data_IF_320902698560
#
_entry.id   IF_320902698560
#
_cell.length_a   1.000
_cell.length_b   1.000
_cell.length_c   1.000
_cell.angle_alpha   90.00
_cell.angle_beta   90.00
_cell.angle_gamma   90.00
#
_symmetry.space_group_name_H-M   'P 1'
#
loop_
_entity.id
_entity.type
_entity.pdbx_description
1 polymer ?
#
# COMPACT_ATOMS: atom_id res chain seq x y z
N UNK A 1 13.39 -3.57 45.82
CA UNK A 1 12.54 -4.80 45.06
C UNK A 1 11.88 -4.17 43.67
N UNK A 2 13.39 -3.27 42.84
CA UNK A 2 12.51 -2.87 41.68
C UNK A 2 11.90 -3.86 40.91
N UNK A 3 10.82 -3.92 40.56
CA UNK A 3 10.23 -3.84 39.09
C UNK A 3 10.26 -3.49 37.87
N UNK A 4 11.13 -3.86 36.97
CA UNK A 4 11.23 -3.26 36.14
C UNK A 4 10.55 -3.95 34.98
N UNK A 5 9.43 -2.69 34.53
CA UNK A 5 8.70 -2.91 33.59
C UNK A 5 9.02 -2.58 32.38
N UNK A 6 9.41 -3.58 31.26
CA UNK A 6 10.00 -3.34 30.10
C UNK A 6 8.41 -3.41 29.57
N UNK A 7 7.90 -2.02 29.14
CA UNK A 7 6.80 -1.76 28.32
C UNK A 7 7.44 -1.89 26.52
N UNK A 8 7.38 -3.15 26.51
CA UNK A 8 7.07 -3.06 24.51
C UNK A 8 6.37 -1.85 24.26
N UNK A 9 6.72 -0.75 23.91
CA UNK A 9 6.19 0.76 23.16
C UNK A 9 5.27 0.42 22.25
N UNK A 10 4.09 -0.03 21.99
CA UNK A 10 3.52 -0.45 21.06
C UNK A 10 3.44 0.77 19.97
N UNK A 11 4.32 1.00 19.15
CA UNK A 11 4.28 1.92 18.46
C UNK A 11 2.63 2.54 17.36
N UNK A 12 2.21 3.84 17.74
CA UNK A 12 1.38 4.16 17.55
C UNK A 12 1.65 4.91 15.69
N UNK A 13 0.22 4.37 14.94
CA UNK A 13 0.02 3.74 13.69
C UNK A 13 -0.39 5.46 13.58
N UNK A 14 0.27 6.85 12.60
CA UNK A 14 0.04 8.05 12.15
C UNK A 14 -1.02 7.90 11.10
N UNK A 15 -2.61 8.40 11.21
CA UNK A 15 -3.12 7.64 9.95
C UNK A 15 -4.07 9.66 10.18
N UNK A 16 -3.89 10.09 8.42
CA UNK A 16 -4.30 11.33 7.75
C UNK A 16 -5.48 10.78 7.12
N UNK A 17 -6.68 11.75 7.05
CA UNK A 17 -7.73 11.27 6.83
C UNK A 17 -8.42 13.02 5.47
N UNK A 18 -8.47 11.96 4.30
CA UNK A 18 -8.66 12.35 3.43
C UNK A 18 -9.93 12.48 2.75
N UNK A 19 -10.99 13.21 2.30
CA UNK A 19 -12.50 13.20 2.38
C UNK A 19 -13.08 14.53 1.84
N UNK A 20 -13.79 14.80 0.66
CA UNK A 20 -14.30 16.32 1.30
C UNK A 20 -15.56 15.95 1.70
N UNK A 21 -16.49 15.08 2.11
CA UNK A 21 -17.91 14.96 2.76
C UNK A 21 -17.14 14.90 3.86
N UNK A 22 -17.69 15.54 5.17
CA UNK A 22 -17.62 16.61 6.67
C UNK A 22 -18.07 14.67 7.39
N UNK A 23 -19.46 14.17 6.91
CA UNK A 23 -19.51 13.36 7.92
C UNK A 23 -18.61 12.09 7.96
N UNK A 24 -18.33 11.85 6.17
CA UNK A 24 -17.65 10.76 6.07
C UNK A 24 -15.95 11.21 7.12
N UNK A 25 -15.37 12.53 6.85
CA UNK A 25 -14.38 12.27 8.53
C UNK A 25 -14.58 12.40 9.14
N UNK A 26 -15.76 12.56 9.94
CA UNK A 26 -16.35 12.56 11.53
C UNK A 26 -16.34 11.05 11.74
N UNK A 27 -16.64 10.44 10.77
CA UNK A 27 -17.17 8.96 10.82
C UNK A 27 -16.22 8.45 11.16
N UNK A 28 -14.78 8.20 10.50
CA UNK A 28 -13.54 7.61 10.16
C UNK A 28 -12.97 8.29 11.52
N UNK A 29 -12.84 9.32 11.49
CA UNK A 29 -12.16 10.10 12.82
C UNK A 29 -12.66 9.16 14.32
N UNK A 30 -14.55 9.10 14.26
CA UNK A 30 -14.91 8.02 15.65
C UNK A 30 -14.35 6.26 15.55
N UNK A 31 -14.04 6.31 14.40
CA UNK A 31 -14.06 4.47 14.41
C UNK A 31 -12.57 4.53 14.35
N UNK A 32 -11.34 5.58 14.32
CA UNK A 32 -10.11 5.49 14.61
C UNK A 32 -9.13 5.96 15.82
N UNK A 33 -10.20 6.82 16.54
CA UNK A 33 -10.03 7.37 18.23
C UNK A 33 -10.57 6.45 18.85
N UNK A 34 -11.57 5.61 18.37
CA UNK A 34 -11.78 3.94 19.34
C UNK A 34 -10.67 2.78 19.19
N UNK A 35 -9.81 3.01 18.05
CA UNK A 35 -8.82 1.82 18.00
C UNK A 35 -7.95 2.08 18.75
N UNK A 36 -6.93 1.25 19.68
CA UNK A 36 -5.11 1.85 20.68
C UNK A 36 -4.40 1.26 19.14
N UNK A 37 -3.70 2.10 19.17
CA UNK A 37 -2.33 2.05 18.51
C UNK A 37 -2.62 2.50 17.14
N UNK A 38 -3.45 3.22 16.80
CA UNK A 38 -3.77 4.31 15.81
C UNK A 38 -4.08 5.53 16.55
N UNK A 39 -3.45 6.36 15.55
CA UNK A 39 -4.06 8.70 15.87
C UNK A 39 -4.08 8.88 14.75
N UNK A 40 -4.91 10.00 14.73
CA UNK A 40 -5.28 10.57 13.59
C UNK A 40 -4.97 11.80 13.58
N UNK A 41 -3.74 12.07 13.46
CA UNK A 41 -2.63 13.39 13.18
C UNK A 41 -3.48 14.54 12.52
N UNK A 42 -4.65 14.65 11.19
CA UNK A 42 -4.70 15.37 10.62
C UNK A 42 -6.17 15.06 10.15
N UNK A 43 -6.53 15.87 9.15
CA UNK A 43 -7.86 15.83 8.27
C UNK A 43 -7.86 16.55 7.11
N UNK A 44 -8.15 16.21 5.81
CA UNK A 44 -8.08 16.81 5.05
C UNK A 44 -9.41 17.02 4.19
N UNK A 45 -9.47 18.26 3.47
CA UNK A 45 -10.97 17.92 2.27
C UNK A 45 -10.75 17.96 0.95
N UNK A 46 -9.54 18.04 0.47
CA UNK A 46 -9.22 17.17 -0.66
C UNK A 46 -7.42 17.54 -0.74
N UNK A 47 -7.25 17.20 -1.90
CA UNK A 47 -6.07 16.38 -2.62
C UNK A 47 -4.63 17.47 -2.30
N UNK A 48 -5.21 18.55 -2.35
CA UNK A 48 -4.22 19.60 -2.40
C UNK A 48 -3.69 19.44 -0.61
N UNK A 49 -4.72 20.02 -0.26
CA UNK A 49 -4.36 20.24 1.53
C UNK A 49 -3.53 18.94 2.00
N UNK A 50 -4.03 17.64 1.03
CA UNK A 50 -3.54 16.29 1.98
C UNK A 50 -2.06 16.01 1.44
N UNK A 51 -1.85 17.08 0.60
CA UNK A 51 -0.61 16.84 -0.02
C UNK A 51 0.36 17.97 1.23
N UNK A 52 -0.03 18.61 1.30
CA UNK A 52 0.60 20.15 2.50
C UNK A 52 0.81 19.26 3.86
N UNK A 53 -0.19 18.44 4.08
CA UNK A 53 -0.26 18.17 5.50
C UNK A 53 0.19 16.82 5.61
N UNK A 54 0.63 15.62 4.60
CA UNK A 54 1.78 14.72 4.57
C UNK A 54 2.79 15.23 4.89
N UNK A 55 3.58 16.37 4.56
CA UNK A 55 5.27 17.05 4.96
C UNK A 55 4.83 17.46 6.09
N UNK A 56 4.00 18.45 6.64
CA UNK A 56 4.20 18.50 8.00
C UNK A 56 3.78 17.37 9.13
N UNK A 57 2.93 17.15 9.09
CA UNK A 57 2.42 15.69 9.73
C UNK A 57 3.33 14.38 9.87
N UNK A 58 3.51 14.23 8.61
CA UNK A 58 4.30 12.69 8.45
C UNK A 58 3.89 11.68 9.11
N UNK A 59 2.38 11.88 8.18
CA UNK A 59 1.41 10.13 8.30
C UNK A 59 2.28 8.60 8.18
N UNK A 60 1.84 8.02 8.90
CA UNK A 60 2.23 6.56 8.12
C UNK A 60 1.46 6.10 7.25
N UNK A 61 0.15 6.27 7.48
CA UNK A 61 -1.08 6.18 6.38
C UNK A 61 -2.01 7.13 6.48
N UNK A 62 -2.28 7.29 5.29
CA UNK A 62 -3.42 8.11 4.41
C UNK A 62 -4.24 7.32 4.00
N UNK A 63 -5.79 7.47 4.46
CA UNK A 63 -7.01 7.50 3.72
C UNK A 63 -7.52 8.22 2.75
N UNK A 64 -7.22 8.07 1.55
CA UNK A 64 -7.56 9.16 0.76
C UNK A 64 -8.92 8.70 -0.22
N UNK A 65 -9.79 9.32 -0.11
CA UNK A 65 -10.74 9.48 -1.12
C UNK A 65 -10.77 9.87 -2.56
N UNK A 66 -11.14 9.11 -3.26
CA UNK A 66 -10.84 9.36 -5.33
C UNK A 66 -11.45 10.59 -5.58
N UNK A 67 -12.50 10.87 -5.01
CA UNK A 67 -13.46 12.20 -5.91
C UNK A 67 -13.49 13.09 -5.28
N UNK A 68 -12.57 14.13 -5.50
CA UNK A 68 -12.80 15.19 -4.45
C UNK A 68 -12.63 16.24 -5.48
N UNK A 69 -12.48 17.88 -5.35
CA UNK A 69 -12.40 18.80 -5.78
C UNK A 69 -11.51 19.59 -4.80
N UNK A 70 -10.59 20.86 -5.17
CA UNK A 70 -10.00 20.96 -6.56
C UNK A 70 -8.89 19.78 -7.54
N UNK A 71 -8.80 19.34 -6.36
CA UNK A 71 -7.11 18.13 -6.86
C UNK A 71 -7.95 16.66 -6.02
N UNK A 72 -8.30 15.89 -7.60
CA UNK A 72 -8.63 14.01 -6.98
C UNK A 72 -7.39 13.87 -6.20
N UNK A 73 -8.21 12.16 -5.37
CA UNK A 73 -7.13 11.45 -4.58
C UNK A 73 -6.30 10.88 -5.35
N UNK A 74 -6.49 10.33 -6.47
CA UNK A 74 -5.49 9.82 -7.96
C UNK A 74 -4.28 10.75 -8.36
N UNK A 75 -4.34 12.06 -8.18
CA UNK A 75 -3.41 13.05 -8.47
C UNK A 75 -2.77 13.59 -7.02
N UNK A 76 -3.29 13.65 -6.17
CA UNK A 76 -2.80 13.42 -4.69
C UNK A 76 -2.33 12.57 -4.52
N UNK A 77 -2.52 11.14 -4.56
CA UNK A 77 -1.58 9.95 -4.24
C UNK A 77 -0.07 9.94 -4.79
N UNK A 78 -0.65 10.21 -6.50
CA UNK A 78 0.74 10.27 -7.09
C UNK A 78 1.75 11.73 -6.74
N UNK A 79 1.05 12.49 -6.64
CA UNK A 79 2.42 13.20 -5.96
C UNK A 79 2.58 13.12 -4.56
N UNK A 80 1.85 12.00 -3.72
CA UNK A 80 2.54 11.97 -2.31
C UNK A 80 3.54 10.85 -2.24
N UNK A 81 3.35 10.40 -3.24
CA UNK A 81 4.45 8.98 -3.91
C UNK A 81 5.59 8.94 -4.37
N UNK A 82 5.14 10.40 -5.59
CA UNK A 82 6.48 10.67 -6.42
C UNK A 82 7.80 10.43 -6.49
N UNK A 83 8.31 10.29 -5.16
CA UNK A 83 9.40 10.23 -4.58
C UNK A 83 9.79 9.20 -4.56
N UNK A 84 10.39 8.51 -5.54
CA UNK A 84 10.82 6.28 -5.57
C UNK A 84 11.74 6.39 -4.38
N UNK A 85 12.47 7.58 -3.83
CA UNK A 85 13.95 7.13 -3.18
C UNK A 85 13.95 7.23 -1.68
N UNK A 86 12.63 7.79 -1.12
CA UNK A 86 11.95 7.84 0.38
C UNK A 86 11.34 6.98 0.95
N UNK A 87 12.16 5.88 1.69
CA UNK A 87 11.60 5.10 2.31
C UNK A 87 10.21 5.53 3.70
N UNK A 88 10.36 6.53 3.47
CA UNK A 88 10.23 7.12 5.33
C UNK A 88 8.48 8.53 4.30
N UNK A 89 8.19 7.51 2.97
CA UNK A 89 6.53 8.00 2.82
C UNK A 89 5.40 7.25 3.55
N UNK A 90 4.55 8.38 3.53
CA UNK A 90 2.83 7.58 3.89
C UNK A 90 2.51 6.62 2.82
N UNK A 91 1.59 5.37 3.08
CA UNK A 91 1.39 4.31 2.58
C UNK A 91 -0.21 5.09 2.28
N UNK A 92 -0.66 4.96 1.25
CA UNK A 92 -2.02 5.57 0.59
C UNK A 92 -3.24 4.13 0.25
N UNK A 93 -3.99 4.52 1.49
CA UNK A 93 -5.26 3.57 1.26
C UNK A 93 -6.31 4.10 0.60
N UNK A 94 -6.62 4.11 -0.68
CA UNK A 94 -7.56 4.82 -1.13
C UNK A 94 -8.78 4.43 -0.97
N UNK A 95 -9.84 5.06 -0.23
CA UNK A 95 -11.30 4.45 -0.21
C UNK A 95 -11.85 4.79 -1.36
N UNK A 96 -12.99 4.58 -2.10
CA UNK A 96 -13.83 4.62 -2.69
C UNK A 96 -14.91 4.22 -2.94
N UNK A 97 -16.87 4.87 -2.88
CA UNK A 97 -17.82 4.36 -3.09
C UNK A 97 -18.30 3.21 -4.17
N UNK A 98 -17.53 3.26 -5.22
CA UNK A 98 -17.41 2.43 -5.75
C UNK A 98 -16.20 1.49 -6.49
N UNK A 99 -16.47 0.35 -6.62
CA UNK A 99 -15.91 -0.97 -7.36
C UNK A 99 -15.68 -0.87 -8.54
N UNK A 100 -15.70 0.33 -9.52
CA UNK A 100 -15.13 0.35 -11.02
C UNK A 100 -13.68 -0.06 -11.16
N UNK A 101 -13.49 -0.55 -11.83
CA UNK A 101 -11.77 -1.46 -12.23
C UNK A 101 -10.73 0.06 -12.36
N UNK A 102 -11.37 0.60 -12.94
CA UNK A 102 -10.25 1.94 -13.64
C UNK A 102 -10.42 2.79 -12.59
N UNK A 103 -10.66 3.11 -11.34
CA UNK A 103 -10.52 3.90 -10.28
C UNK A 103 -9.55 3.54 -9.62
N UNK A 104 -9.72 2.10 -9.26
CA UNK A 104 -8.61 1.25 -8.67
C UNK A 104 -7.66 1.08 -9.05
N UNK A 105 -7.57 0.54 -10.51
CA UNK A 105 -5.83 0.69 -11.02
C UNK A 105 -5.50 2.03 -11.49
N UNK A 106 -6.27 3.17 -11.43
CA UNK A 106 -5.92 4.36 -11.64
C UNK A 106 -4.68 4.67 -10.36
N UNK A 107 -5.20 4.37 -9.07
CA UNK A 107 -4.82 4.92 -7.24
C UNK A 107 -3.48 3.98 -7.54
N UNK A 108 -3.73 2.52 -7.72
CA UNK A 108 -2.53 1.76 -7.81
C UNK A 108 -1.28 1.95 -8.66
N UNK A 109 -1.30 2.30 -9.45
CA UNK A 109 -0.44 3.19 -10.45
C UNK A 109 0.25 4.49 -10.24
N UNK A 110 -0.91 5.04 -9.53
CA UNK A 110 -0.30 6.19 -9.06
C UNK A 110 0.16 6.13 -7.35
N UNK A 111 0.31 4.71 -7.18
CA UNK A 111 1.40 4.42 -5.87
C UNK A 111 0.55 3.75 -4.32
N UNK A 112 -1.12 4.09 -4.65
CA UNK A 112 -1.35 3.49 -3.18
C UNK A 112 -1.49 1.89 -3.09
N UNK A 113 -1.07 1.70 -2.18
CA UNK A 113 -0.60 0.48 -1.20
C UNK A 113 -2.00 -0.14 -1.27
N UNK A 114 -3.12 -0.02 -1.16
CA UNK A 114 -4.41 -0.36 -0.83
C UNK A 114 -5.75 0.19 -1.81
N UNK A 115 -6.87 0.18 -1.77
CA UNK A 115 -8.20 0.22 -1.86
C UNK A 115 -8.81 -0.64 -1.06
N UNK A 116 -10.05 0.50 -0.46
CA UNK A 116 -11.24 -0.04 0.29
C UNK A 116 -12.42 0.30 -0.37
N UNK A 117 -13.66 -0.22 0.17
CA UNK A 117 -15.05 0.43 -0.51
C UNK A 117 -15.01 1.41 0.93
N UNK A 118 -15.81 2.25 0.68
CA UNK A 118 -16.44 3.22 1.81
C UNK A 118 -17.46 2.86 2.80
N UNK A 119 -17.89 1.42 1.96
CA UNK A 119 -18.76 0.41 3.16
C UNK A 119 -18.31 -0.52 3.49
N UNK A 120 -17.47 -0.28 3.80
CA UNK A 120 -16.30 -1.73 4.60
C UNK A 120 -16.43 -1.92 5.75
N UNK A 121 -16.64 -2.43 6.89
CA UNK A 121 -17.00 -3.10 8.19
C UNK A 121 -15.72 -2.15 9.07
N UNK A 122 -16.25 -1.23 9.88
CA UNK A 122 -15.04 -0.97 10.91
C UNK A 122 -14.20 -1.71 10.90
N UNK A 123 -14.25 -3.02 11.49
CA UNK A 123 -13.21 -3.73 12.22
C UNK A 123 -12.72 -4.07 10.96
N UNK A 124 -12.73 -4.30 9.58
CA UNK A 124 -11.82 -4.76 8.69
C UNK A 124 -11.29 -3.49 7.63
N UNK A 125 -11.42 -1.83 8.10
CA UNK A 125 -10.71 -1.03 7.51
C UNK A 125 -9.60 -0.84 8.75
N UNK A 126 -9.93 -1.28 10.18
CA UNK A 126 -8.71 -0.94 11.24
C UNK A 126 -7.61 -1.69 11.15
N UNK A 127 -7.91 -3.29 10.50
CA UNK A 127 -7.12 -4.25 10.50
C UNK A 127 -6.15 -3.84 8.91
N UNK A 128 -6.91 -3.41 7.94
CA UNK A 128 -6.25 -2.84 6.79
C UNK A 128 -5.16 -1.88 7.16
N UNK A 129 -5.25 -0.71 7.74
CA UNK A 129 -4.21 0.64 7.91
C UNK A 129 -3.24 -0.51 8.93
N UNK A 130 -3.64 -1.42 9.75
CA UNK A 130 -2.82 -2.08 10.60
C UNK A 130 -1.34 -2.66 9.56
N UNK A 131 -2.03 -3.52 8.65
CA UNK A 131 -1.36 -4.24 7.35
C UNK A 131 -0.60 -3.77 6.77
N UNK A 132 -0.88 -2.80 6.34
CA UNK A 132 -0.89 -1.47 5.33
C UNK A 132 0.52 -1.24 5.99
N UNK A 133 0.34 -0.41 7.07
CA UNK A 133 1.58 0.50 7.98
C UNK A 133 2.76 -0.68 8.41
N UNK A 134 2.50 -2.23 8.31
CA UNK A 134 3.26 -2.94 8.48
C UNK A 134 4.37 -3.26 6.68
N UNK A 135 3.76 -2.78 5.84
CA UNK A 135 4.18 -2.44 4.57
C UNK A 135 3.45 -3.59 3.62
N UNK A 136 2.81 -4.79 4.59
CA UNK A 136 1.87 -5.66 3.46
C UNK A 136 0.63 -4.33 2.65
N UNK A 137 0.84 -4.87 1.74
CA UNK A 137 -0.63 -4.39 0.85
C UNK A 137 -1.99 -5.73 1.02
N UNK A 138 -2.72 -4.32 0.83
CA UNK A 138 -4.19 -5.01 0.70
C UNK A 138 -4.92 -5.43 -0.90
N UNK A 139 -4.02 -5.92 -1.26
CA UNK A 139 -4.44 -6.81 -2.37
C UNK A 139 -5.59 -8.09 -2.45
N UNK A 140 -6.51 -8.50 -1.88
CA UNK A 140 -7.19 -9.84 -2.69
C UNK A 140 -6.82 -10.35 -3.51
N UNK A 141 -6.59 -11.39 -3.83
CA UNK A 141 -6.20 -12.74 -4.78
C UNK A 141 -7.27 -12.24 -6.28
N UNK A 142 -8.43 -11.42 -5.54
CA UNK A 142 -9.08 -10.97 -6.77
C UNK A 142 -8.70 -9.87 -7.74
N UNK A 143 -8.18 -8.76 -6.80
CA UNK A 143 -7.80 -7.46 -6.76
C UNK A 143 -6.44 -7.62 -7.34
N UNK A 144 -5.64 -8.80 -6.92
CA UNK A 144 -4.06 -8.99 -7.68
C UNK A 144 -4.75 -9.27 -8.68
N UNK A 145 -5.42 -10.44 -9.60
CA UNK A 145 -5.99 -11.15 -10.67
C UNK A 145 -6.52 -9.82 -11.67
N UNK A 146 -7.23 -9.08 -11.17
CA UNK A 146 -7.73 -8.00 -12.27
C UNK A 146 -6.25 -7.20 -12.67
N UNK A 147 -5.43 -7.16 -11.57
CA UNK A 147 -4.82 -6.28 -11.60
C UNK A 147 -4.17 -6.27 -13.11
N UNK A 148 -3.60 -7.73 -12.90
CA UNK A 148 -3.22 -8.50 -13.47
C UNK A 148 -4.08 -8.04 -14.96
N UNK A 149 -4.62 -8.68 -15.62
CA UNK A 149 -5.74 -8.68 -16.74
C UNK A 149 -5.18 -7.32 -17.54
N UNK A 150 -5.78 -6.28 -16.64
CA UNK A 150 -5.05 -4.66 -16.91
C UNK A 150 -3.78 -4.64 -17.67
N UNK A 151 -2.53 -5.23 -16.97
CA UNK A 151 -1.24 -4.90 -17.60
C UNK A 151 -1.29 -6.07 -18.51
N UNK A 152 -1.71 -6.90 -18.74
CA UNK A 152 -1.53 -7.76 -20.06
C UNK A 152 -1.98 -7.59 -21.19
N UNK A 153 -3.19 -6.12 -21.40
CA UNK A 153 -3.67 -5.29 -22.38
C UNK A 153 -2.73 -4.63 -22.97
N UNK A 154 -1.52 -3.97 -22.01
CA UNK A 154 -0.45 -2.87 -22.26
C UNK A 154 0.79 -3.24 -22.83
N UNK A 155 0.97 -2.87 -23.79
CA UNK A 155 1.58 -3.33 -25.09
C UNK A 155 3.24 -2.53 -24.50
N UNK A 156 3.62 -2.00 -23.88
CA UNK A 156 5.03 -1.44 -22.92
C UNK A 156 4.77 -1.64 -22.17
N UNK A 157 5.85 -2.04 -21.61
CA UNK A 157 6.85 -2.45 -20.79
C UNK A 157 8.30 -1.43 -20.29
N UNK A 158 8.36 -0.17 -19.19
CA UNK A 158 8.86 0.63 -19.32
C UNK A 158 10.59 -0.40 -19.54
N UNK A 159 11.61 0.43 -20.21
CA UNK A 159 12.91 -0.09 -20.37
C UNK A 159 13.27 0.06 -18.62
N UNK A 160 13.32 0.72 -18.12
CA UNK A 160 13.45 1.21 -16.43
C UNK A 160 13.12 0.39 -15.63
N UNK A 161 11.94 -0.40 -15.65
CA UNK A 161 11.36 -1.71 -15.01
C UNK A 161 12.26 -2.67 -15.16
N UNK A 162 12.75 -3.45 -16.07
CA UNK A 162 13.43 -4.42 -16.68
C UNK A 162 14.77 -4.51 -15.74
N UNK A 163 15.68 -3.18 -16.09
CA UNK A 163 16.86 -2.94 -15.42
C UNK A 163 16.77 -3.17 -13.48
N UNK A 164 15.71 -2.68 -13.07
CA UNK A 164 15.37 -2.58 -11.61
C UNK A 164 15.55 -4.29 -11.69
N UNK A 165 15.08 -5.36 -12.24
CA UNK A 165 15.44 -6.62 -12.46
C UNK A 165 16.72 -7.18 -12.06
N UNK A 166 17.25 -6.72 -13.01
CA UNK A 166 18.40 -7.89 -13.05
C UNK A 166 19.52 -7.32 -11.63
N UNK A 167 19.20 -6.42 -10.50
CA UNK A 167 19.82 -5.87 -9.38
C UNK A 167 19.42 -6.93 -8.57
N UNK A 168 18.52 -8.35 -8.74
CA UNK A 168 17.70 -9.28 -7.56
C UNK A 168 18.86 -10.31 -7.90
N UNK A 169 19.20 -10.58 -7.06
CA UNK A 169 19.82 -12.19 -6.52
C UNK A 169 18.70 -12.95 -7.06
N UNK A 170 18.82 -14.50 -7.92
CA UNK A 170 17.91 -15.64 -8.17
C UNK A 170 17.20 -15.91 -7.57
N UNK A 171 17.33 -15.75 -6.04
CA UNK A 171 16.21 -16.37 -4.53
C UNK A 171 15.55 -14.83 -4.40
N UNK A 172 15.80 -13.46 -4.67
CA UNK A 172 14.71 -12.49 -4.36
C UNK A 172 14.39 -12.27 -5.50
N UNK A 173 14.63 -12.80 -6.77
CA UNK A 173 13.97 -12.84 -8.27
C UNK A 173 12.68 -14.24 -7.84
N UNK A 174 12.66 -15.22 -7.70
CA UNK A 174 12.03 -16.47 -7.03
C UNK A 174 10.89 -15.49 -6.03
N UNK A 175 11.10 -14.88 -4.61
CA UNK A 175 10.31 -14.52 -3.82
C UNK A 175 9.50 -13.15 -4.71
N UNK A 176 9.85 -12.43 -6.16
CA UNK A 176 9.34 -11.63 -6.10
C UNK A 176 8.34 -12.53 -7.23
N UNK A 177 8.26 -13.22 -7.94
CA UNK A 177 7.63 -13.80 -9.07
C UNK A 177 6.54 -14.59 -8.01
N UNK A 178 6.92 -15.17 -7.12
CA UNK A 178 5.39 -15.73 -5.75
C UNK A 178 4.85 -14.41 -5.09
N UNK A 179 5.37 -13.32 -4.49
CA UNK A 179 4.61 -11.72 -4.65
C UNK A 179 3.55 -11.67 -5.84
N UNK A 180 3.94 -11.41 -6.81
CA UNK A 180 3.02 -11.29 -7.72
C UNK A 180 2.16 -12.12 -8.15
N UNK A 181 2.27 -13.77 -7.73
CA UNK A 181 1.29 -14.39 -7.88
C UNK A 181 0.25 -14.46 -6.77
N UNK A 182 0.49 -13.56 -5.79
CA UNK A 182 -0.44 -12.67 -4.81
C UNK A 182 -0.43 -14.02 -3.43
N UNK A 183 0.69 -14.90 -3.33
CA UNK A 183 1.00 -15.26 -2.51
C UNK A 183 1.49 -14.93 -0.88
N UNK A 184 0.90 -14.86 0.18
CA UNK A 184 0.99 -14.31 1.63
C UNK A 184 2.14 -14.57 1.48
N UNK A 185 3.53 -14.42 2.43
CA UNK A 185 4.70 -14.27 3.17
C UNK A 185 4.54 -15.49 3.73
N UNK A 186 3.68 -16.51 4.38
CA UNK A 186 3.78 -17.85 4.95
C UNK A 186 3.60 -18.74 3.82
N UNK A 187 2.78 -18.49 3.02
CA UNK A 187 2.41 -19.55 1.91
C UNK A 187 4.02 -19.42 1.04
N UNK A 188 5.20 -18.77 0.59
CA UNK A 188 6.01 -18.30 0.30
C UNK A 188 6.97 -19.16 1.31
N UNK A 189 7.16 -18.56 2.49
CA UNK A 189 8.10 -19.06 3.39
C UNK A 189 7.75 -21.13 3.39
N UNK A 190 6.51 -21.40 3.55
CA UNK A 190 6.06 -22.63 3.19
C UNK A 190 6.60 -22.84 2.00
N UNK A 191 6.26 -22.66 0.01
CA UNK A 191 6.89 -23.38 -0.76
C UNK A 191 8.06 -23.27 -1.05
N UNK A 192 9.09 -22.56 0.03
CA UNK A 192 10.41 -22.53 -0.71
C UNK A 192 11.28 -23.01 0.67
N UNK A 193 10.27 -23.55 1.87
CA UNK A 193 10.91 -24.58 2.67
C UNK A 193 11.80 -23.49 3.88
N UNK A 194 11.95 -22.36 4.14
CA UNK A 194 12.38 -21.46 5.56
C UNK A 194 11.39 -20.66 6.07
N UNK A 195 11.82 -20.02 6.98
CA UNK A 195 10.94 -19.13 8.16
C UNK A 195 10.43 -18.12 7.65
N UNK A 196 9.33 -18.04 8.53
CA UNK A 196 8.64 -16.62 7.84
C UNK A 196 9.70 -14.97 8.26
N UNK A 197 10.68 -15.55 9.06
CA UNK A 197 11.22 -14.02 9.27
C UNK A 197 12.69 -13.86 8.19
N UNK A 198 12.69 -15.11 7.64
CA UNK A 198 13.90 -15.13 6.05
C UNK A 198 13.00 -14.38 5.09
N UNK A 199 11.89 -14.90 4.61
CA UNK A 199 11.21 -14.62 3.91
C UNK A 199 10.64 -12.75 3.96
N UNK A 200 10.48 -12.22 5.35
CA UNK A 200 10.46 -10.73 5.57
C UNK A 200 11.43 -10.32 5.09
N UNK A 201 12.93 -11.09 5.37
CA UNK A 201 14.34 -10.21 5.31
C UNK A 201 14.32 -10.26 3.34
N UNK A 202 14.12 -11.41 2.87
CA UNK A 202 14.02 -10.89 1.32
C UNK A 202 12.83 -9.96 0.63
N UNK A 203 11.64 -10.30 0.75
CA UNK A 203 10.66 -8.82 1.08
C UNK A 203 11.32 -7.65 1.24
N UNK A 204 11.62 -7.69 2.38
CA UNK A 204 12.61 -5.78 2.28
C UNK A 204 13.70 -5.71 1.24
N UNK A 205 14.33 -6.63 1.12
CA UNK A 205 15.57 -6.60 0.19
C UNK A 205 15.37 -6.29 -1.39
N UNK A 206 14.16 -6.83 -1.42
CA UNK A 206 13.35 -7.05 -3.08
C UNK A 206 12.54 -5.63 -2.99
N UNK A 207 11.99 -5.02 -1.96
CA UNK A 207 11.28 -3.75 -1.97
C UNK A 207 12.40 -2.51 -2.52
N UNK A 208 13.60 -2.43 -1.33
CA UNK A 208 14.73 -1.52 -1.85
C UNK A 208 15.31 -1.88 -3.10
N UNK A 209 15.64 -2.95 -3.46
CA UNK A 209 16.21 -2.64 -4.96
C UNK A 209 15.78 -3.13 -6.26
N UNK A 210 14.16 -2.70 -6.25
CA UNK A 210 12.74 -1.96 -7.36
C UNK A 210 12.83 -0.90 -6.89
N UNK A 211 13.23 -0.22 -5.67
CA UNK A 211 12.36 1.01 -5.18
C UNK A 211 11.16 1.13 -5.51
N UNK A 212 10.52 -0.41 -4.79
CA UNK A 212 9.15 0.13 -4.44
C UNK A 212 8.52 -0.06 -2.50
N UNK A 213 7.71 0.50 -2.47
CA UNK A 213 7.06 0.63 -0.96
C UNK A 213 6.65 -0.31 -0.09
N UNK A 214 5.79 -1.05 -0.87
CA UNK A 214 4.66 -2.14 -0.59
C UNK A 214 4.63 -2.96 -0.79
N UNK A 215 3.78 -3.98 -0.96
CA UNK A 215 3.85 -5.61 -1.99
C UNK A 215 3.10 -4.41 -2.95
N UNK A 216 2.10 -4.04 -3.29
CA UNK A 216 1.10 -3.55 -4.67
C UNK A 216 1.71 -2.90 -5.57
N UNK A 217 3.07 -2.56 -5.08
CA UNK A 217 3.70 -1.73 -5.95
C UNK A 217 4.73 -2.65 -6.37
N UNK A 218 5.36 -3.66 -5.54
CA UNK A 218 6.23 -4.98 -5.91
C UNK A 218 5.39 -5.75 -7.14
N UNK A 219 4.24 -6.21 -7.01
CA UNK A 219 3.53 -6.61 -8.05
C UNK A 219 2.81 -5.86 -9.16
N UNK A 220 3.13 -4.74 -9.39
CA UNK A 220 2.76 -3.80 -10.47
C UNK A 220 4.14 -4.01 -11.13
N UNK A 221 5.41 -3.74 -10.78
CA UNK A 221 6.87 -3.76 -11.11
C UNK A 221 6.74 -4.70 -11.33
N UNK A 222 6.60 -6.27 -11.00
CA UNK A 222 6.88 -7.11 -11.31
C UNK A 222 5.87 -7.75 -13.17
N UNK A 223 4.94 -6.90 -13.24
CA UNK A 223 4.40 -7.13 -14.30
C UNK A 223 5.13 -6.59 -15.18
N UNK A 224 4.99 -5.03 -14.88
CA UNK A 224 6.00 -3.86 -16.50
C UNK A 224 7.10 -4.66 -16.55
N UNK A 225 7.85 -5.44 -15.98
CA UNK A 225 8.85 -5.54 -15.71
C UNK A 225 8.66 -7.01 -17.26
N UNK A 226 8.04 -7.50 -17.29
CA UNK A 226 7.53 -8.91 -17.43
C UNK A 226 7.89 -10.36 -16.71
N UNK A 227 8.20 -10.03 -15.69
CA UNK A 227 8.98 -11.31 -14.83
C UNK A 227 7.74 -12.13 -14.84
N UNK A 228 6.83 -11.90 -14.54
CA UNK A 228 5.18 -12.55 -14.65
C UNK A 228 4.23 -12.09 -16.08
N UNK A 229 3.72 -13.51 -16.23
CA UNK A 229 2.89 -13.06 -17.79
C UNK A 229 1.75 -13.25 -17.05
N UNK A 230 0.60 -12.67 -17.18
CA UNK A 230 -0.64 -13.12 -16.99
C UNK A 230 -1.15 -14.50 -17.17
N UNK A 231 -1.85 -15.13 -16.41
CA UNK A 231 -2.56 -16.48 -16.40
C UNK A 231 -3.42 -16.37 -18.10
N UNK A 232 -3.33 -17.37 -18.94
CA UNK A 232 -4.33 -17.65 -20.00
C UNK A 232 -6.13 -17.33 -19.66
#
# INVERSE_FOLDING_TARGET
>A
MHTDGTGVGVSTTRVLIVDDDVPTRIGLRSILDAEQGLDVVGEAADGREACNLVDSLEPDVVLMDVRMRPMDGISATRTITSDAHSLDRPRVIVLTTFDHDEYVFGALRAGASGFLLKRTPAEELVDAIRVVAEGEALLTPEATKRLVAEFANQNHAPAEARDAMDWLTPREREVLVLIAHGLTNGEIASSLNVSLETIKTHVKRVFTKIGVHDRAQAVIAAYEARLVAPAP
#
